data_IF_766765545235
#
_entry.id   IF_766765545235
#
_cell.length_a   1.000
_cell.length_b   1.000
_cell.length_c   1.000
_cell.angle_alpha   90.00
_cell.angle_beta   90.00
_cell.angle_gamma   90.00
#
_symmetry.space_group_name_H-M   'P 1'
#
loop_
_entity.id
_entity.type
_entity.pdbx_description
1 polymer ?
#
# COMPACT_ATOMS: atom_id res chain seq x y z
N UNK A 1 39.67 -27.34 38.40
CA UNK A 1 37.90 -27.59 38.16
C UNK A 1 37.14 -26.39 38.25
N UNK A 2 37.72 -25.17 38.40
CA UNK A 2 36.88 -24.18 38.16
C UNK A 2 37.43 -23.42 36.65
N UNK A 3 36.14 -22.76 35.98
CA UNK A 3 36.14 -22.12 34.71
C UNK A 3 35.04 -22.74 33.89
N UNK A 4 34.50 -23.79 34.01
CA UNK A 4 33.28 -24.14 32.87
C UNK A 4 31.50 -23.29 33.60
N UNK A 5 31.67 -23.10 34.82
CA UNK A 5 30.44 -22.59 35.57
C UNK A 5 30.15 -21.54 35.26
N UNK A 6 31.12 -20.39 35.36
CA UNK A 6 30.89 -18.66 35.03
C UNK A 6 30.57 -18.65 33.41
N UNK A 7 31.38 -19.50 32.48
CA UNK A 7 31.18 -19.21 31.17
C UNK A 7 29.86 -19.56 30.87
N UNK A 8 29.21 -20.72 31.26
CA UNK A 8 28.04 -21.31 30.70
C UNK A 8 26.59 -20.40 31.13
N UNK A 9 27.08 -19.40 32.83
CA UNK A 9 25.84 -18.77 33.17
C UNK A 9 26.05 -17.55 31.82
N UNK A 10 27.15 -16.96 31.85
CA UNK A 10 27.32 -15.59 30.99
C UNK A 10 26.80 -15.69 29.81
N UNK A 11 26.52 -17.04 28.87
CA UNK A 11 25.63 -17.74 27.73
C UNK A 11 24.78 -17.38 27.96
N UNK A 12 23.96 -17.70 28.93
CA UNK A 12 22.23 -17.52 29.26
C UNK A 12 21.59 -16.38 29.57
N UNK A 13 22.48 -15.24 29.98
CA UNK A 13 22.53 -13.92 30.55
C UNK A 13 22.41 -13.39 29.00
N UNK A 14 23.22 -13.35 28.16
CA UNK A 14 22.95 -12.84 26.53
C UNK A 14 22.19 -13.50 25.82
N UNK A 15 22.38 -14.88 26.13
CA UNK A 15 20.86 -15.01 25.20
C UNK A 15 19.07 -14.59 26.14
N UNK A 16 19.22 -14.85 26.66
CA UNK A 16 17.93 -13.94 27.52
C UNK A 16 17.78 -12.43 27.29
N UNK A 17 19.34 -11.54 27.14
CA UNK A 17 19.09 -10.26 27.51
C UNK A 17 18.45 -9.90 25.73
N UNK A 18 19.06 -10.83 24.69
CA UNK A 18 18.44 -10.75 23.34
C UNK A 18 17.37 -11.28 22.93
N UNK A 19 16.71 -12.15 23.60
CA UNK A 19 15.41 -12.62 23.63
C UNK A 19 14.95 -10.88 23.95
N UNK A 20 14.84 -11.21 24.90
CA UNK A 20 14.23 -10.19 25.62
C UNK A 20 14.18 -8.54 25.03
N UNK A 21 15.37 -8.35 24.15
CA UNK A 21 15.87 -7.09 23.16
C UNK A 21 14.96 -7.11 22.42
N UNK A 22 14.70 -7.80 21.41
CA UNK A 22 14.20 -8.53 20.51
C UNK A 22 12.69 -8.77 20.51
N UNK A 23 12.28 -9.36 21.37
CA UNK A 23 11.12 -9.01 21.92
C UNK A 23 10.41 -7.88 21.84
N UNK A 24 10.91 -7.08 23.05
CA UNK A 24 10.97 -5.54 23.15
C UNK A 24 10.13 -4.93 21.68
N UNK A 25 11.38 -4.98 20.63
CA UNK A 25 11.47 -4.65 19.72
C UNK A 25 10.15 -5.11 18.72
N UNK A 26 9.93 -6.15 18.89
CA UNK A 26 8.78 -6.51 17.93
C UNK A 26 7.54 -6.34 18.46
N UNK A 27 7.54 -5.81 19.91
CA UNK A 27 6.67 -5.11 20.70
C UNK A 27 6.30 -3.49 20.41
N UNK A 28 7.30 -3.31 20.70
CA UNK A 28 7.48 -1.87 19.63
C UNK A 28 6.96 -1.74 18.23
N UNK A 29 7.55 -2.91 17.41
CA UNK A 29 7.09 -2.29 16.14
C UNK A 29 5.93 -2.80 15.78
N UNK A 30 5.08 -3.52 16.49
CA UNK A 30 3.37 -4.01 16.58
C UNK A 30 3.00 -2.75 16.96
N UNK A 31 3.21 -2.18 17.90
CA UNK A 31 2.19 -1.06 18.46
C UNK A 31 2.46 0.26 17.92
N UNK A 32 3.69 0.75 17.52
CA UNK A 32 3.96 1.90 17.01
C UNK A 32 3.72 1.91 15.45
N UNK A 33 3.08 0.70 14.73
CA UNK A 33 3.17 1.01 13.28
C UNK A 33 2.18 1.34 13.17
N UNK A 34 1.95 3.00 13.50
CA UNK A 34 0.70 3.46 12.92
C UNK A 34 1.59 4.41 11.59
N UNK A 35 0.83 3.99 10.25
CA UNK A 35 1.16 4.75 9.05
C UNK A 35 0.16 6.28 8.86
N UNK A 36 0.75 6.74 8.50
CA UNK A 36 0.02 8.33 8.83
C UNK A 36 -0.72 8.00 7.51
N UNK A 37 -2.19 8.04 7.11
CA UNK A 37 -2.76 7.44 5.91
C UNK A 37 -3.02 9.48 5.46
N UNK A 38 -2.77 9.29 4.36
CA UNK A 38 -2.87 10.83 3.57
C UNK A 38 -4.53 11.56 3.71
N UNK A 39 -4.83 12.11 3.87
CA UNK A 39 -6.26 13.21 4.20
C UNK A 39 -6.25 14.20 2.97
N UNK A 40 -8.08 14.00 3.03
CA UNK A 40 -8.35 15.33 2.23
C UNK A 40 -9.74 16.28 2.78
N UNK A 41 -9.54 17.32 2.37
CA UNK A 41 -10.73 18.40 3.22
C UNK A 41 -11.26 18.93 1.97
N UNK A 42 -12.62 18.83 1.62
CA UNK A 42 -13.82 19.57 0.66
C UNK A 42 -14.06 21.31 1.29
N UNK A 43 -13.59 22.40 0.79
CA UNK A 43 -13.54 23.42 1.46
C UNK A 43 -14.14 23.72 0.28
N UNK A 44 -15.21 24.87 0.62
CA UNK A 44 -15.69 25.69 -0.39
C UNK A 44 -15.92 25.80 -1.59
N UNK A 45 -16.35 24.54 -2.64
CA UNK A 45 -16.06 23.46 -3.75
C UNK A 45 -14.50 23.64 -4.25
N UNK A 46 -13.24 23.67 -3.22
CA UNK A 46 -11.96 23.14 -3.61
C UNK A 46 -11.86 21.89 -2.61
N UNK A 47 -11.06 21.01 -3.69
CA UNK A 47 -10.24 20.18 -2.42
C UNK A 47 -9.05 20.09 -2.41
N UNK A 48 -8.10 19.67 -1.28
CA UNK A 48 -7.39 19.74 -0.62
C UNK A 48 -6.94 18.36 0.03
N UNK A 49 -5.68 17.70 -0.84
CA UNK A 49 -5.74 16.32 -0.50
C UNK A 49 -4.01 16.38 -0.10
N UNK A 50 -3.81 15.86 1.36
CA UNK A 50 -2.51 15.60 1.98
C UNK A 50 -1.94 14.09 1.39
N UNK A 51 -1.07 14.05 0.63
CA UNK A 51 -0.10 12.64 0.45
C UNK A 51 -0.22 12.16 1.79
N UNK A 52 0.11 11.06 1.52
CA UNK A 52 0.76 9.83 2.76
C UNK A 52 2.17 9.57 3.08
N UNK A 53 2.65 8.78 3.82
CA UNK A 53 3.81 8.66 4.15
C UNK A 53 4.83 8.08 3.08
N UNK A 54 4.24 7.65 1.67
CA UNK A 54 4.40 7.17 0.50
C UNK A 54 5.01 8.76 -0.55
N UNK A 55 3.70 9.33 -0.35
CA UNK A 55 3.98 10.07 -1.02
C UNK A 55 2.56 10.00 -2.45
N UNK A 56 1.67 9.43 -1.72
CA UNK A 56 0.67 8.91 -2.31
C UNK A 56 -0.71 10.07 -1.99
N UNK A 57 -1.81 10.26 -2.99
CA UNK A 57 -2.71 11.45 -2.81
C UNK A 57 -3.78 10.32 -3.25
N UNK A 58 -4.37 10.09 -1.29
CA UNK A 58 -5.68 9.07 -1.84
C UNK A 58 -7.27 10.52 -1.67
N UNK A 59 -8.03 9.69 -1.98
CA UNK A 59 -9.54 10.29 -2.20
C UNK A 59 -10.39 9.03 -2.49
N UNK A 60 -11.37 9.09 -0.90
CA UNK A 60 -12.61 8.66 -0.69
C UNK A 60 -13.69 8.96 -2.11
N UNK A 61 -13.94 7.50 -2.82
CA UNK A 61 -15.41 8.11 -3.73
C UNK A 61 -16.41 6.60 -3.88
N UNK A 62 -17.18 6.60 -5.10
CA UNK A 62 -17.97 5.27 -4.98
C UNK A 62 -18.11 5.24 -6.32
N UNK A 63 -18.02 4.32 -6.98
CA UNK A 63 -18.67 3.29 -8.14
C UNK A 63 -19.64 2.47 -8.07
N UNK A 64 -20.37 3.07 -9.08
CA UNK A 64 -21.98 2.42 -9.41
C UNK A 64 -22.44 2.61 -8.00
N UNK A 65 -22.30 3.07 -7.07
CA UNK A 65 -22.80 3.47 -5.52
C UNK A 65 -21.94 2.66 -4.22
N UNK A 66 -21.01 1.94 -5.05
CA UNK A 66 -19.97 1.23 -4.17
C UNK A 66 -18.77 2.41 -3.82
N UNK A 67 -18.74 2.06 -2.53
CA UNK A 67 -17.20 2.95 -1.99
C UNK A 67 -15.94 1.99 -2.21
N UNK A 68 -15.08 3.11 -3.19
CA UNK A 68 -13.55 2.75 -3.65
C UNK A 68 -13.13 3.81 -2.57
N UNK A 69 -11.44 4.20 -2.61
CA UNK A 69 -10.43 4.28 -2.74
C UNK A 69 -9.96 4.44 -3.88
N UNK A 70 -9.38 6.11 -4.33
CA UNK A 70 -9.33 6.65 -5.42
C UNK A 70 -7.63 7.05 -4.72
N UNK A 71 -6.51 6.68 -6.26
CA UNK A 71 -5.59 7.09 -5.93
C UNK A 71 -5.72 8.15 -6.96
N UNK A 72 -4.54 9.80 -6.86
CA UNK A 72 -4.59 10.78 -7.95
C UNK A 72 -3.16 10.56 -8.47
N UNK A 73 -3.51 9.71 -9.98
CA UNK A 73 -2.01 9.64 -10.61
C UNK A 73 -2.16 10.79 -11.89
N UNK A 74 -1.17 11.80 -12.19
CA UNK A 74 -1.55 12.62 -12.91
C UNK A 74 -1.18 12.41 -13.90
N UNK A 75 -0.42 11.37 -14.23
CA UNK A 75 0.45 10.54 -15.60
C UNK A 75 -0.51 10.04 -16.06
N UNK A 76 -1.82 9.60 -15.38
CA UNK A 76 -2.31 8.29 -16.11
C UNK A 76 -3.72 9.13 -17.22
N UNK A 77 -4.10 8.77 -18.23
CA UNK A 77 -5.02 9.22 -19.30
C UNK A 77 -6.31 8.38 -18.76
N UNK A 78 -6.55 7.56 -18.38
CA UNK A 78 -7.43 6.61 -17.99
C UNK A 78 -7.58 6.13 -16.79
N UNK A 79 -8.54 6.20 -15.97
CA UNK A 79 -9.20 5.53 -14.78
C UNK A 79 -8.16 3.44 -14.30
N UNK A 80 -7.44 3.19 -14.29
CA UNK A 80 -7.24 1.84 -13.71
C UNK A 80 -7.77 1.30 -12.82
N UNK A 81 -9.00 0.24 -13.53
CA UNK A 81 -9.68 -0.56 -12.36
C UNK A 81 -9.46 -1.90 -12.41
N UNK A 82 -8.63 -2.60 -10.94
CA UNK A 82 -8.30 -3.83 -10.73
C UNK A 82 -9.24 -4.44 -11.15
N UNK A 83 -8.98 -5.73 -12.04
CA UNK A 83 -9.96 -6.85 -12.22
C UNK A 83 -10.68 -7.65 -11.33
N UNK A 84 -10.19 -7.59 -10.06
CA UNK A 84 -11.22 -8.34 -9.17
C UNK A 84 -12.31 -7.05 -8.66
N UNK A 85 -11.59 -5.82 -8.59
CA UNK A 85 -12.97 -5.02 -8.62
C UNK A 85 -13.63 -4.62 -9.43
N UNK A 86 -13.68 -4.62 -10.74
CA UNK A 86 -14.05 -4.82 -11.57
C UNK A 86 -15.12 -5.93 -11.98
N UNK A 87 -14.85 -7.15 -12.11
CA UNK A 87 -15.24 -8.12 -11.87
C UNK A 87 -16.51 -8.03 -10.79
N UNK A 88 -16.64 -7.70 -9.26
CA UNK A 88 -17.42 -7.36 -7.92
C UNK A 88 -18.60 -6.58 -8.22
N UNK A 89 -18.09 -5.47 -9.40
CA UNK A 89 -19.31 -4.48 -9.83
C UNK A 89 -19.44 -4.48 -10.96
N UNK A 90 -19.18 -5.77 -11.69
CA UNK A 90 -19.70 -6.20 -12.87
C UNK A 90 -20.03 -5.23 -13.81
N UNK A 91 -18.67 -4.55 -13.63
CA UNK A 91 -18.03 -3.10 -14.92
C UNK A 91 -18.31 -3.70 -16.10
N UNK A 92 -18.62 -3.27 -16.55
CA UNK A 92 -18.91 -4.04 -18.70
C UNK A 92 -17.55 -3.32 -19.32
N UNK A 93 -16.68 -3.95 -19.45
CA UNK A 93 -15.33 -3.06 -20.48
C UNK A 93 -16.20 -3.25 -21.79
N UNK A 94 -15.76 -1.73 -22.63
CA UNK A 94 -16.58 -1.25 -23.56
C UNK A 94 -15.51 -2.56 -24.95
N UNK A 95 -14.34 -1.77 -24.79
CA UNK A 95 -13.52 -2.53 -25.86
C UNK A 95 -11.79 -2.69 -25.53
N UNK A 96 -11.60 -3.44 -25.74
CA UNK A 96 -9.79 -3.73 -25.18
C UNK A 96 -8.71 -2.75 -26.01
N UNK A 97 -8.53 -2.02 -24.71
CA UNK A 97 -7.30 -1.16 -25.07
C UNK A 97 -5.72 -2.00 -24.77
N UNK A 98 -4.96 -1.19 -25.58
CA UNK A 98 -3.16 -1.40 -25.62
C UNK A 98 -3.12 0.02 -24.54
N UNK A 99 -2.48 -0.38 -23.37
CA UNK A 99 -2.04 1.12 -22.99
C UNK A 99 -0.20 0.57 -22.63
N UNK A 100 0.48 1.88 -22.94
CA UNK A 100 1.99 1.71 -22.26
C UNK A 100 2.23 1.84 -20.86
N UNK A 101 2.59 1.24 -19.84
CA UNK A 101 2.49 1.29 -18.66
C UNK A 101 4.18 1.26 -18.65
N UNK A 102 4.77 2.60 -17.32
CA UNK A 102 6.14 2.59 -17.38
C UNK A 102 6.62 1.68 -16.51
N UNK A 103 6.60 0.69 -16.82
CA UNK A 103 7.93 -0.66 -16.77
C UNK A 103 8.94 -0.64 -18.03
N UNK A 104 10.30 -0.63 -17.10
CA UNK A 104 11.53 -0.68 -17.92
C UNK A 104 11.60 -0.79 -18.94
N UNK A 105 12.25 0.42 -19.94
CA UNK A 105 12.35 0.81 -21.09
C UNK A 105 12.79 -0.92 -22.07
N UNK A 106 13.37 -1.85 -21.49
CA UNK A 106 14.08 -2.86 -22.08
C UNK A 106 12.84 -3.79 -23.00
N UNK A 107 11.51 -4.04 -22.28
CA UNK A 107 10.65 -5.09 -22.57
C UNK A 107 9.41 -4.12 -22.78
N UNK A 108 8.81 -3.38 -23.99
CA UNK A 108 7.10 -2.61 -23.65
C UNK A 108 6.10 -3.86 -23.14
N UNK A 109 5.79 -4.37 -22.27
CA UNK A 109 4.49 -5.08 -21.75
C UNK A 109 3.59 -4.66 -21.91
N UNK A 110 3.22 -5.10 -23.45
CA UNK A 110 1.80 -4.29 -24.17
C UNK A 110 0.82 -4.80 -23.06
N UNK A 111 -0.19 -4.33 -21.85
CA UNK A 111 -0.78 -4.92 -21.46
C UNK A 111 -1.90 -4.62 -21.90
N UNK A 112 -3.36 -5.44 -22.05
CA UNK A 112 -4.71 -5.01 -22.91
C UNK A 112 -5.36 -4.87 -21.63
N UNK A 113 -5.96 -3.94 -21.46
CA UNK A 113 -7.23 -3.22 -20.09
C UNK A 113 -8.15 -3.30 -20.92
N UNK A 114 -9.58 -3.46 -20.42
CA UNK A 114 -10.28 -2.99 -20.99
C UNK A 114 -11.02 -1.60 -20.76
N UNK A 115 -11.49 -0.80 -21.37
CA UNK A 115 -12.02 0.42 -20.76
C UNK A 115 -12.95 0.64 -19.98
N UNK A 116 -13.04 0.71 -18.88
CA UNK A 116 -14.70 0.97 -17.95
C UNK A 116 -15.25 2.17 -18.15
N UNK A 117 -16.21 2.77 -18.41
CA UNK A 117 -16.95 3.62 -18.40
C UNK A 117 -17.75 3.80 -16.90
N UNK A 118 -17.37 4.72 -16.07
CA UNK A 118 -18.28 5.32 -15.26
C UNK A 118 -19.41 6.05 -14.97
N UNK A 119 -20.89 5.62 -14.99
CA UNK A 119 -21.70 6.29 -15.21
C UNK A 119 -21.98 7.28 -14.32
#
# INVERSE_FOLDING_TARGET
MVDKQYTQTGRWMFLIAWLMFFGLLLLFFYYYGEKEQGSYQITHGAVTIVADEQGHYYIDGSINDYPVKFILDTGATLVAIPQGLATKLQLQGRYPISIQTARDFDSPETTKFCQVYLK
#
